data_IF_430772608033
#
_entry.id   IF_430772608033
#
_cell.length_a   1.000
_cell.length_b   1.000
_cell.length_c   1.000
_cell.angle_alpha   90.00
_cell.angle_beta   90.00
_cell.angle_gamma   90.00
#
_symmetry.space_group_name_H-M   'P 1'
#
loop_
_entity.id
_entity.type
_entity.pdbx_description
1 polymer ?
#
# COMPACT_ATOMS: atom_id res chain seq x y z
N UNK A 1 12.84 0.87 -17.00
CA UNK A 1 11.76 1.83 -16.01
C UNK A 1 10.52 1.49 -15.64
N UNK A 2 10.09 0.95 -14.24
CA UNK A 2 8.86 0.48 -13.88
C UNK A 2 7.97 1.25 -13.40
N UNK A 3 6.94 1.53 -13.76
CA UNK A 3 5.75 2.64 -13.02
C UNK A 3 5.50 1.93 -11.92
N UNK A 4 5.22 2.90 -10.94
CA UNK A 4 4.47 2.22 -9.92
C UNK A 4 3.30 2.88 -9.28
N UNK A 5 1.81 2.32 -9.05
CA UNK A 5 1.08 2.88 -8.44
C UNK A 5 1.57 3.16 -6.72
N UNK A 6 1.09 4.14 -6.04
CA UNK A 6 0.73 4.04 -4.66
C UNK A 6 -0.31 4.52 -4.33
N UNK A 7 -1.53 3.73 -3.81
CA UNK A 7 -2.99 4.64 -3.66
C UNK A 7 -3.21 3.98 -2.24
N UNK A 8 -3.08 5.57 -1.62
CA UNK A 8 -3.61 5.65 0.28
C UNK A 8 -4.46 6.37 0.56
N UNK A 9 -5.03 5.78 1.64
CA UNK A 9 -5.55 6.69 2.04
C UNK A 9 -5.03 6.95 3.80
N UNK A 10 -5.66 8.49 3.91
CA UNK A 10 -4.49 8.98 5.57
C UNK A 10 -5.39 10.11 6.34
N UNK A 11 -6.12 9.89 7.32
CA UNK A 11 -6.10 10.10 8.04
C UNK A 11 -5.76 11.69 8.90
N UNK A 12 -4.68 11.06 9.82
CA UNK A 12 -3.84 11.67 10.85
C UNK A 12 -2.13 11.66 9.97
N UNK A 13 -2.04 11.64 8.66
CA UNK A 13 -0.44 11.78 8.11
C UNK A 13 0.26 10.76 8.54
N UNK A 14 -0.21 9.52 9.23
CA UNK A 14 1.29 8.53 9.12
C UNK A 14 1.55 7.52 7.61
N UNK A 15 0.43 7.11 7.47
CA UNK A 15 0.16 6.28 6.43
C UNK A 15 0.45 7.39 4.58
N UNK A 16 0.18 8.33 5.12
CA UNK A 16 0.54 9.30 4.19
C UNK A 16 2.18 9.42 4.18
N UNK A 17 2.91 9.72 5.43
CA UNK A 17 4.46 9.70 5.26
C UNK A 17 5.22 8.29 5.16
N UNK A 18 4.52 7.12 5.01
CA UNK A 18 4.81 6.20 5.13
C UNK A 18 4.26 6.07 3.16
N UNK A 19 3.67 6.51 2.80
CA UNK A 19 3.58 6.47 1.19
C UNK A 19 4.40 7.49 0.83
N UNK A 20 4.91 8.34 1.31
CA UNK A 20 5.90 9.31 0.26
C UNK A 20 7.63 8.58 0.35
N UNK A 21 7.59 8.09 1.56
CA UNK A 21 8.88 7.06 1.52
C UNK A 21 8.77 6.31 0.20
N UNK A 22 7.75 4.89 0.44
CA UNK A 22 8.18 4.10 -0.48
C UNK A 22 8.29 5.11 -2.09
N UNK A 23 7.60 5.97 -2.33
CA UNK A 23 7.43 6.92 -3.19
C UNK A 23 9.11 7.21 -3.84
N UNK A 24 9.96 7.51 -2.56
CA UNK A 24 11.42 8.13 -2.88
C UNK A 24 12.34 6.91 -3.07
N UNK A 25 11.91 6.03 -2.10
CA UNK A 25 12.47 4.23 -2.62
C UNK A 25 12.21 3.91 -4.14
N UNK A 26 10.74 3.98 -4.77
CA UNK A 26 10.92 3.68 -6.22
C UNK A 26 11.76 4.73 -7.11
N UNK A 27 11.36 5.69 -6.79
CA UNK A 27 12.69 6.67 -7.43
C UNK A 27 13.71 6.83 -7.61
N UNK A 28 14.37 6.01 -5.83
CA UNK A 28 15.85 5.75 -6.20
C UNK A 28 16.48 4.97 -7.18
N UNK A 29 15.34 3.59 -7.06
CA UNK A 29 15.92 2.82 -7.92
C UNK A 29 15.51 3.10 -9.54
N UNK A 30 15.20 4.07 -9.89
CA UNK A 30 15.12 4.42 -11.01
C UNK A 30 13.74 3.80 -11.64
N UNK A 31 12.76 3.96 -10.89
CA UNK A 31 11.19 3.75 -11.29
C UNK A 31 10.32 5.10 -10.87
N UNK A 32 9.63 4.83 -11.52
CA UNK A 32 8.71 6.34 -11.46
C UNK A 32 7.54 5.72 -10.55
N UNK A 33 7.18 6.61 -9.62
CA UNK A 33 5.79 6.85 -8.70
C UNK A 33 5.29 7.58 -8.76
N UNK A 34 3.59 6.83 -8.53
CA UNK A 34 2.42 7.82 -8.77
C UNK A 34 1.62 8.01 -7.65
N UNK A 35 1.67 8.87 -6.71
CA UNK A 35 0.95 8.76 -5.55
C UNK A 35 -0.41 9.17 -5.62
N UNK A 36 -1.76 8.79 -5.12
CA UNK A 36 -3.02 8.90 -5.57
C UNK A 36 -4.13 8.34 -4.51
N UNK A 37 -4.88 8.91 -4.26
CA UNK A 37 -5.84 8.62 -3.11
C UNK A 37 -6.82 7.67 -3.95
N UNK A 38 -8.16 6.93 -2.89
CA UNK A 38 -8.84 5.79 -3.43
C UNK A 38 -9.46 6.55 -4.56
N UNK A 39 -10.19 7.46 -4.97
CA UNK A 39 -10.93 7.92 -6.15
C UNK A 39 -10.03 7.68 -7.48
N UNK A 40 -9.03 8.03 -7.47
CA UNK A 40 -8.24 8.45 -8.59
C UNK A 40 -7.68 6.47 -9.11
N UNK A 41 -8.20 6.15 -8.66
CA UNK A 41 -7.62 4.04 -8.78
C UNK A 41 -8.92 3.19 -9.31
N UNK A 42 -8.72 3.01 -10.04
CA UNK A 42 -9.82 1.71 -10.40
C UNK A 42 -9.44 0.37 -11.25
N UNK A 43 -9.97 -0.47 -11.34
CA UNK A 43 -9.28 -1.71 -11.88
C UNK A 43 -8.62 -1.72 -13.30
N UNK A 44 -8.85 -0.86 -14.00
CA UNK A 44 -8.38 -0.43 -15.37
C UNK A 44 -7.21 0.35 -15.26
N UNK A 45 -6.71 0.40 -13.89
CA UNK A 45 -5.69 1.26 -13.69
C UNK A 45 -4.28 0.64 -13.70
N UNK A 46 -4.43 -0.97 -13.10
CA UNK A 46 -3.78 -1.85 -13.46
C UNK A 46 -2.88 -1.73 -14.65
N UNK A 47 -3.59 -1.94 -15.62
CA UNK A 47 -2.89 -1.74 -16.68
C UNK A 47 -1.37 -1.01 -17.25
N UNK A 48 -1.77 0.39 -16.68
CA UNK A 48 -0.62 1.09 -16.58
C UNK A 48 0.82 1.26 -15.13
N UNK A 49 1.02 0.14 -14.66
CA UNK A 49 2.07 0.27 -13.50
C UNK A 49 2.34 -1.38 -13.65
N UNK A 50 3.60 -1.51 -13.57
CA UNK A 50 4.24 -3.08 -13.29
C UNK A 50 3.76 -3.87 -11.62
N UNK A 51 3.38 -2.79 -10.59
CA UNK A 51 3.01 -2.85 -9.47
C UNK A 51 2.24 -1.94 -8.65
N UNK A 52 1.75 -2.18 -7.69
CA UNK A 52 0.81 -1.57 -7.05
C UNK A 52 0.75 -1.31 -5.68
N UNK A 53 1.45 -0.91 -4.61
CA UNK A 53 1.17 -0.37 -2.99
C UNK A 53 -0.14 0.05 -2.81
N UNK A 54 -0.90 -0.40 -2.02
CA UNK A 54 -1.81 -0.09 -1.69
C UNK A 54 -2.07 0.25 0.52
N UNK A 55 -1.96 1.26 0.63
CA UNK A 55 -1.99 1.84 1.51
C UNK A 55 -3.21 2.34 2.99
N UNK A 56 -3.15 2.16 3.60
CA UNK A 56 -4.37 2.04 4.62
C UNK A 56 -4.09 1.67 5.90
N UNK A 57 -4.68 3.01 6.84
CA UNK A 57 -4.60 2.36 8.02
C UNK A 57 -5.27 1.57 9.06
N UNK A 58 -5.23 1.31 10.14
CA UNK A 58 -5.94 -0.09 11.20
C UNK A 58 -7.28 1.52 11.58
N UNK A 59 -8.16 1.35 11.29
CA UNK A 59 -9.72 1.95 11.52
C UNK A 59 -10.61 1.08 12.58
N UNK A 60 -10.94 2.19 13.30
CA UNK A 60 -12.06 1.65 14.47
C UNK A 60 -11.60 -0.18 14.83
N UNK A 61 -12.41 -1.15 14.45
CA UNK A 61 -12.46 -2.02 14.42
C UNK A 61 -11.59 -2.93 14.34
N UNK A 62 -10.45 -2.57 14.15
CA UNK A 62 -9.11 -3.36 12.73
C UNK A 62 -9.46 -3.44 11.18
N UNK A 63 -10.53 -2.31 10.75
CA UNK A 63 -10.89 -2.67 9.71
C UNK A 63 -10.04 -1.44 8.98
N UNK A 64 -10.36 -1.91 7.04
CA UNK A 64 -9.79 -0.68 6.41
C UNK A 64 -11.02 0.41 6.40
N UNK A 65 -10.45 1.78 6.13
CA UNK A 65 -11.28 2.87 5.96
C UNK A 65 -12.48 3.08 5.18
N UNK A 66 -13.90 2.83 5.76
CA UNK A 66 -14.43 2.64 4.76
C UNK A 66 -15.61 3.86 4.07
N UNK A 67 -15.47 4.48 4.24
CA UNK A 67 -15.83 5.59 3.06
C UNK A 67 -15.15 5.76 1.89
N UNK A 68 -13.69 6.10 1.51
CA UNK A 68 -13.54 6.11 0.32
C UNK A 68 -12.38 5.04 0.02
N UNK A 69 -11.76 4.32 1.07
CA UNK A 69 -10.63 3.52 0.81
C UNK A 69 -11.45 2.11 0.66
N UNK A 70 -11.78 1.78 1.24
CA UNK A 70 -13.15 0.26 1.36
C UNK A 70 -13.83 0.26 -0.37
N UNK A 71 -14.61 1.26 -0.32
CA UNK A 71 -15.41 0.86 -1.50
C UNK A 71 -14.33 1.01 -2.52
N UNK A 72 -13.35 1.43 -2.91
CA UNK A 72 -12.60 1.27 -3.89
C UNK A 72 -11.68 0.16 -4.07
N UNK A 73 -11.08 -0.10 -2.38
CA UNK A 73 -10.72 -1.59 -2.63
C UNK A 73 -11.69 -2.70 -2.85
N UNK A 74 -13.25 -2.71 -2.72
CA UNK A 74 -13.76 -3.68 -2.99
C UNK A 74 -14.27 -4.12 -4.81
N UNK A 75 -13.93 -2.54 -5.14
CA UNK A 75 -14.30 -2.72 -6.50
C UNK A 75 -12.76 -3.39 -7.16
N UNK A 76 -11.58 -3.29 -6.78
CA UNK A 76 -10.35 -3.29 -7.41
C UNK A 76 -10.57 -5.19 -7.04
N UNK A 77 -10.85 -5.45 -5.83
CA UNK A 77 -10.34 -6.85 -5.39
C UNK A 77 -10.51 -8.00 -6.81
N UNK A 78 -11.78 -8.12 -7.35
CA UNK A 78 -12.10 -9.14 -8.25
C UNK A 78 -10.62 -9.49 -9.24
N UNK A 79 -10.00 -8.42 -8.99
CA UNK A 79 -9.38 -7.84 -10.63
C UNK A 79 -7.54 -8.16 -10.11
N UNK A 80 -7.96 -8.44 -8.57
CA UNK A 80 -6.09 -8.45 -8.05
C UNK A 80 -5.31 -9.99 -8.70
N UNK A 81 -5.76 -10.85 -9.65
CA UNK A 81 -5.46 -12.37 -9.23
C UNK A 81 -4.39 -12.26 -10.22
N UNK A 82 -3.37 -12.64 -9.81
CA UNK A 82 -2.09 -12.68 -10.88
C UNK A 82 -0.91 -10.92 -10.82
N UNK A 83 -2.35 -10.03 -10.15
CA UNK A 83 -1.08 -8.68 -9.84
C UNK A 83 -0.39 -8.57 -9.03
N UNK A 84 0.72 -7.85 -9.56
CA UNK A 84 2.01 -7.51 -8.98
C UNK A 84 1.56 -6.42 -7.61
N UNK A 85 1.14 -6.83 -6.23
CA UNK A 85 1.00 -5.89 -5.26
C UNK A 85 1.76 -5.59 -3.94
N UNK A 86 1.96 -4.58 -3.38
CA UNK A 86 2.49 -4.83 -2.12
C UNK A 86 0.64 -4.30 -0.95
N UNK A 87 0.98 -4.03 0.14
CA UNK A 87 0.08 -3.77 1.23
C UNK A 87 0.75 -3.09 2.11
N UNK A 88 0.51 -1.94 3.11
CA UNK A 88 1.46 -0.88 3.76
C UNK A 88 0.19 -0.27 4.85
N UNK A 89 0.37 0.33 5.92
CA UNK A 89 -0.35 0.89 6.51
C UNK A 89 0.27 1.20 7.92
N UNK A 90 -0.18 2.32 9.11
CA UNK A 90 -0.16 2.61 10.03
C UNK A 90 -1.02 2.10 11.24
N UNK A 91 -0.90 1.94 12.30
CA UNK A 91 -2.10 1.55 13.19
C UNK A 91 -1.54 2.06 14.45
N UNK A 92 -2.68 2.40 15.38
CA UNK A 92 -2.32 3.15 16.89
C UNK A 92 -2.27 1.79 18.09
N UNK A 93 -3.34 1.23 17.72
CA UNK A 93 -3.48 0.12 19.10
C UNK A 93 -4.20 -1.04 17.93
N UNK A 94 -3.71 -2.50 18.72
CA UNK A 94 -4.42 -3.27 18.10
C UNK A 94 -2.93 -4.15 17.85
N UNK A 95 -3.14 -5.51 16.98
CA UNK A 95 -1.59 -6.44 17.02
C UNK A 95 -1.53 -6.01 15.29
N UNK A 96 -2.10 -5.56 14.63
CA UNK A 96 -2.29 -5.94 13.17
C UNK A 96 -3.05 -6.81 12.45
N UNK A 97 -4.14 -7.58 13.12
CA UNK A 97 -5.01 -7.58 12.56
C UNK A 97 -5.55 -7.33 11.27
N UNK A 98 -5.81 -5.82 11.68
CA UNK A 98 -6.42 -5.44 10.09
C UNK A 98 -5.38 -5.77 8.98
N UNK A 99 -4.10 -5.84 8.94
CA UNK A 99 -3.51 -6.37 8.18
C UNK A 99 -3.15 -7.60 7.27
N UNK A 100 -3.31 -8.63 8.56
CA UNK A 100 -3.34 -9.79 8.32
C UNK A 100 -4.53 -10.45 7.67
N UNK A 101 -6.04 -9.86 8.29
CA UNK A 101 -6.77 -9.84 6.95
C UNK A 101 -6.79 -9.48 5.92
N UNK A 102 -6.66 -8.38 5.55
CA UNK A 102 -6.33 -7.70 4.41
C UNK A 102 -5.16 -8.48 3.27
N UNK A 103 -4.36 -8.86 3.87
CA UNK A 103 -3.21 -9.86 3.42
C UNK A 103 -4.01 -10.98 2.96
N UNK A 104 -5.20 -11.57 3.45
CA UNK A 104 -5.19 -13.06 3.08
C UNK A 104 -6.41 -12.45 1.80
N UNK A 105 -7.34 -11.68 1.95
CA UNK A 105 -8.02 -11.32 1.35
C UNK A 105 -7.21 -10.59 -0.31
N UNK A 106 -5.85 -10.44 -0.48
CA UNK A 106 -5.07 -10.54 -1.39
C UNK A 106 -4.60 -11.94 -1.94
N UNK A 107 -5.00 -13.13 -1.29
CA UNK A 107 -3.99 -14.34 -1.50
C UNK A 107 -4.20 -14.75 -2.83
N UNK A 108 -4.81 -14.42 -3.89
CA UNK A 108 -4.76 -14.18 -5.48
C UNK A 108 -3.80 -13.57 -5.77
N UNK A 109 -3.32 -12.76 -5.56
CA UNK A 109 -2.39 -11.89 -5.83
C UNK A 109 -1.12 -12.11 -5.83
N UNK A 110 0.09 -11.52 -6.54
CA UNK A 110 1.63 -11.63 -6.08
C UNK A 110 1.81 -10.54 -4.91
N UNK A 111 1.87 -11.00 -3.26
CA UNK A 111 2.52 -10.13 -2.37
C UNK A 111 3.87 -9.69 -2.91
N UNK A 112 4.25 -8.66 -2.47
CA UNK A 112 5.44 -8.64 -2.55
C UNK A 112 5.99 -9.18 -1.16
N UNK A 113 5.40 -8.25 -0.10
CA UNK A 113 5.51 -8.71 1.31
C UNK A 113 4.35 -9.39 2.19
N UNK A 114 4.69 -11.17 2.03
CA UNK A 114 3.22 -11.78 2.73
C UNK A 114 2.79 -11.36 3.59
N UNK A 115 3.10 -10.49 4.59
CA UNK A 115 2.62 -9.93 5.92
C UNK A 115 2.40 -8.58 5.50
N UNK A 116 2.38 -7.44 4.56
CA UNK A 116 2.64 -6.40 4.28
C UNK A 116 3.42 -5.62 5.23
N UNK A 117 3.67 -4.20 5.47
CA UNK A 117 4.09 -3.63 5.98
C UNK A 117 3.75 -2.09 6.66
N UNK A 118 3.37 -2.88 7.99
CA UNK A 118 2.82 -1.89 9.32
C UNK A 118 4.16 -1.44 10.18
N UNK A 119 3.49 -0.38 10.47
CA UNK A 119 4.44 0.69 11.24
C UNK A 119 3.25 1.38 12.91
N UNK A 120 3.84 1.30 13.55
CA UNK A 120 3.18 1.88 14.68
C UNK A 120 2.98 3.45 14.92
N UNK A 121 2.16 4.19 14.61
CA UNK A 121 2.34 5.31 15.09
C UNK A 121 2.49 6.15 14.02
N UNK A 122 3.41 7.16 14.19
CA UNK A 122 4.44 8.15 14.10
C UNK A 122 5.22 7.25 13.49
N UNK A 123 5.54 6.84 12.08
CA UNK A 123 6.97 6.45 11.64
C UNK A 123 8.43 7.20 11.82
N UNK A 124 9.14 6.27 12.45
CA UNK A 124 10.76 6.97 12.58
C UNK A 124 11.24 6.53 12.02
N UNK A 125 12.31 6.74 11.54
CA UNK A 125 13.58 7.10 10.64
C UNK A 125 13.48 5.79 10.24
N UNK A 126 13.27 4.61 11.18
CA UNK A 126 13.94 2.81 10.79
C UNK A 126 12.75 2.64 10.16
N UNK A 127 11.32 2.89 10.61
CA UNK A 127 10.24 2.80 9.74
C UNK A 127 10.15 3.46 8.42
N UNK A 128 10.92 4.78 8.46
CA UNK A 128 10.59 4.79 6.95
C UNK A 128 11.80 4.28 6.21
N UNK A 129 12.66 3.72 6.47
CA UNK A 129 13.92 3.42 5.57
C UNK A 129 13.27 2.10 5.53
N UNK A 130 12.36 1.09 6.09
CA UNK A 130 11.81 0.28 5.63
C UNK A 130 10.83 0.38 4.07
N UNK A 131 9.74 1.36 4.49
CA UNK A 131 9.27 2.36 3.23
C UNK A 131 9.97 2.17 1.88
N UNK A 132 11.13 3.34 2.26
CA UNK A 132 12.41 3.14 1.08
C UNK A 132 12.49 1.80 0.70
N UNK A 133 13.30 0.84 1.86
CA UNK A 133 13.58 -0.35 1.05
C UNK A 133 12.20 -1.04 -0.28
N UNK A 134 11.08 -0.99 0.70
CA UNK A 134 9.86 -1.51 -0.20
C UNK A 134 9.67 -1.31 -1.63
N UNK A 135 10.11 0.39 -1.79
CA UNK A 135 9.81 1.42 -2.78
C UNK A 135 10.83 1.07 -3.76
N UNK A 136 12.23 0.40 -3.44
CA UNK A 136 12.98 -0.07 -4.39
C UNK A 136 13.20 -1.56 -4.72
N UNK A 137 12.60 -2.52 -3.96
CA UNK A 137 12.18 -3.89 -4.15
C UNK A 137 10.61 -3.68 -5.10
N UNK A 138 10.11 -2.98 -4.79
CA UNK A 138 8.40 -2.85 -6.18
C UNK A 138 9.39 -2.52 -7.61
N UNK A 139 10.33 -1.59 -7.65
CA UNK A 139 11.12 -1.08 -8.49
C UNK A 139 11.80 -1.85 -9.23
N UNK A 140 12.28 -2.86 -8.51
CA UNK A 140 13.47 -3.88 -9.62
C UNK A 140 12.54 -5.40 -9.19
N UNK A 141 11.05 -5.21 -9.09
CA UNK A 141 10.44 -6.52 -8.46
C UNK A 141 10.41 -7.10 -10.08
#
# INVERSE_FOLDING_TARGET
MKNIAIVYWSGTGNTEAMANAIAEGVREAGGTAALMGPSEFTSDSFRNYAAVAFGCPAMGAEELEDLEFGPMFDAVEPQLSGKNIALFGSYGWGDGEWMRSWCQRCAAANLFQPEGLILNETPDEEGLALCRELGAGLANW
#
